data_IF_956744339993
#
_entry.id   IF_956744339993
#
_cell.length_a   1.000
_cell.length_b   1.000
_cell.length_c   1.000
_cell.angle_alpha   90.00
_cell.angle_beta   90.00
_cell.angle_gamma   90.00
#
_symmetry.space_group_name_H-M   'P 1'
#
loop_
_entity.id
_entity.type
_entity.pdbx_description
1 polymer ?
#
# COMPACT_ATOMS: atom_id res chain seq x y z
N UNK A 1 49.04 -13.63 34.13
CA UNK A 1 48.63 -13.75 32.60
C UNK A 1 47.18 -13.41 33.06
N UNK A 2 46.43 -12.74 32.27
CA UNK A 2 44.54 -12.41 32.56
C UNK A 2 44.43 -12.22 31.13
N UNK A 3 43.71 -13.57 30.53
CA UNK A 3 43.20 -13.08 29.08
C UNK A 3 41.71 -12.89 29.66
N UNK A 4 41.48 -11.76 29.26
CA UNK A 4 40.01 -11.36 28.76
C UNK A 4 39.54 -11.74 27.10
N UNK A 5 38.60 -12.41 27.41
CA UNK A 5 37.98 -13.06 26.33
C UNK A 5 36.91 -12.22 26.50
N UNK A 6 37.25 -11.25 24.98
CA UNK A 6 35.92 -10.37 24.74
C UNK A 6 34.54 -11.46 23.64
N UNK A 7 33.87 -11.61 24.81
CA UNK A 7 32.59 -12.08 23.85
C UNK A 7 31.73 -11.07 23.10
N UNK A 8 31.82 -11.13 22.11
CA UNK A 8 31.77 -10.28 21.30
C UNK A 8 29.98 -10.61 19.98
N UNK A 9 28.94 -10.39 20.85
CA UNK A 9 27.73 -11.14 20.63
C UNK A 9 27.06 -10.29 19.38
N UNK A 10 27.21 -10.88 18.18
CA UNK A 10 26.72 -10.54 17.26
C UNK A 10 25.63 -10.57 17.44
N UNK A 11 24.51 -9.38 17.52
CA UNK A 11 22.80 -10.21 17.94
C UNK A 11 22.84 -9.90 15.99
N UNK A 12 23.00 -11.06 15.13
CA UNK A 12 22.35 -11.01 14.03
C UNK A 12 20.79 -11.11 14.05
N UNK A 13 19.60 -10.20 14.26
CA UNK A 13 18.58 -9.64 14.45
C UNK A 13 17.64 -10.13 12.95
N UNK A 14 17.53 -11.72 12.86
CA UNK A 14 16.91 -12.49 11.96
C UNK A 14 15.94 -12.06 12.27
N UNK A 15 15.35 -11.11 10.73
CA UNK A 15 14.28 -10.71 10.02
C UNK A 15 13.45 -12.02 9.41
N UNK A 16 12.47 -12.65 10.32
CA UNK A 16 11.54 -12.87 10.38
C UNK A 16 10.86 -12.62 8.61
N UNK A 17 10.79 -13.68 7.86
CA UNK A 17 9.90 -13.37 6.28
C UNK A 17 8.37 -13.00 7.01
N UNK A 18 8.38 -11.70 7.39
CA UNK A 18 7.08 -11.22 7.90
C UNK A 18 6.26 -11.25 6.55
N UNK A 19 5.46 -11.86 6.12
CA UNK A 19 4.31 -11.58 4.86
C UNK A 19 4.35 -10.04 4.89
N UNK A 20 4.92 -9.30 3.18
CA UNK A 20 4.56 -7.70 2.90
C UNK A 20 3.16 -7.79 2.47
N UNK A 21 2.72 -6.20 2.72
CA UNK A 21 1.73 -5.98 2.08
C UNK A 21 2.26 -5.35 0.64
N UNK A 22 1.40 -5.66 -0.47
CA UNK A 22 1.37 -5.49 -1.95
C UNK A 22 0.01 -4.73 -2.04
N UNK A 23 0.37 -3.34 -3.14
CA UNK A 23 -0.70 -2.96 -3.64
C UNK A 23 -1.06 -3.15 -4.79
N UNK A 24 -1.88 -3.99 -4.83
CA UNK A 24 -2.42 -4.52 -6.47
C UNK A 24 -3.57 -3.52 -7.15
N UNK A 25 -3.14 -3.36 -8.20
CA UNK A 25 -3.99 -2.74 -9.20
C UNK A 25 -4.70 -3.75 -10.54
N UNK A 26 -5.41 -4.05 -10.77
CA UNK A 26 -6.15 -4.71 -11.62
C UNK A 26 -6.40 -3.62 -12.86
N UNK A 27 -6.42 -4.27 -13.93
CA UNK A 27 -6.96 -3.96 -15.41
C UNK A 27 -7.95 -5.07 -16.09
N UNK A 28 -8.85 -4.31 -16.90
CA UNK A 28 -9.69 -5.21 -17.27
C UNK A 28 -8.79 -5.91 -18.67
N UNK A 29 -9.29 -7.24 -19.08
CA UNK A 29 -8.62 -7.73 -19.91
C UNK A 29 -9.80 -8.42 -20.88
N UNK A 30 -10.62 -8.02 -21.62
CA UNK A 30 -12.09 -7.90 -21.59
C UNK A 30 -12.91 -6.79 -22.39
N UNK A 31 -13.64 -6.88 -23.23
CA UNK A 31 -15.08 -5.91 -23.84
C UNK A 31 -15.90 -6.68 -23.44
N UNK A 32 -16.12 -7.91 -23.37
CA UNK A 32 -17.21 -8.65 -22.36
C UNK A 32 -18.09 -8.27 -20.94
N UNK A 33 -18.87 -7.39 -20.84
CA UNK A 33 -19.41 -6.39 -19.70
C UNK A 33 -19.93 -7.54 -18.94
N UNK A 34 -21.08 -8.32 -20.30
CA UNK A 34 -21.91 -9.07 -19.99
C UNK A 34 -21.63 -10.28 -18.74
N UNK A 35 -20.42 -10.82 -19.29
CA UNK A 35 -19.43 -11.96 -19.15
C UNK A 35 -19.08 -11.46 -17.59
N UNK A 36 -18.41 -10.25 -17.38
CA UNK A 36 -17.66 -9.55 -16.26
C UNK A 36 -19.16 -9.63 -15.08
N UNK A 37 -20.53 -8.79 -14.90
CA UNK A 37 -21.58 -8.95 -14.81
C UNK A 37 -21.77 -10.56 -14.15
N UNK A 38 -21.83 -11.18 -15.36
CA UNK A 38 -21.93 -12.88 -14.37
C UNK A 38 -21.43 -13.39 -13.77
N UNK A 39 -20.04 -13.59 -13.69
CA UNK A 39 -19.13 -13.81 -13.00
C UNK A 39 -18.62 -12.85 -11.74
N UNK A 40 -19.28 -11.78 -11.69
CA UNK A 40 -19.18 -11.19 -10.02
C UNK A 40 -19.54 -11.73 -9.10
N UNK A 41 -20.75 -12.67 -8.82
CA UNK A 41 -21.21 -13.20 -7.19
C UNK A 41 -20.01 -14.24 -7.33
N UNK A 42 -19.50 -15.37 -8.26
CA UNK A 42 -18.57 -16.23 -7.42
C UNK A 42 -17.49 -15.34 -7.50
N UNK A 43 -17.11 -14.23 -7.96
CA UNK A 43 -15.83 -13.36 -8.19
C UNK A 43 -15.49 -12.61 -6.63
N UNK A 44 -16.79 -12.00 -6.04
CA UNK A 44 -17.19 -11.73 -4.46
C UNK A 44 -16.67 -12.74 -3.40
N UNK A 45 -17.40 -13.95 -3.75
CA UNK A 45 -17.38 -15.04 -3.01
C UNK A 45 -16.02 -15.50 -2.83
N UNK A 46 -14.92 -15.75 -4.01
CA UNK A 46 -14.09 -16.15 -3.78
C UNK A 46 -12.83 -15.27 -2.81
N UNK A 47 -13.22 -13.57 -3.58
CA UNK A 47 -12.54 -12.80 -2.80
C UNK A 47 -12.72 -12.34 -1.18
N UNK A 48 -13.65 -12.59 -0.86
CA UNK A 48 -14.38 -12.68 0.38
C UNK A 48 -13.72 -13.73 0.98
N UNK A 49 -13.44 -15.32 0.89
CA UNK A 49 -12.37 -15.98 1.24
C UNK A 49 -11.61 -15.09 1.61
N UNK A 50 -10.58 -14.26 1.02
CA UNK A 50 -9.08 -13.69 0.91
C UNK A 50 -9.53 -12.59 1.92
N UNK A 51 -10.39 -12.22 2.14
CA UNK A 51 -10.84 -11.08 3.14
C UNK A 51 -10.59 -12.00 4.94
N UNK A 52 -11.58 -13.08 4.40
CA UNK A 52 -11.24 -13.84 5.79
C UNK A 52 -10.42 -14.46 6.39
N UNK A 53 -9.36 -14.82 5.52
CA UNK A 53 -8.14 -15.35 6.24
C UNK A 53 -7.39 -14.02 6.31
N UNK A 54 -7.42 -13.18 6.29
CA UNK A 54 -6.58 -11.76 6.44
C UNK A 54 -5.84 -11.60 5.42
N UNK A 55 -6.02 -11.56 4.16
CA UNK A 55 -5.03 -11.63 2.78
C UNK A 55 -5.27 -10.55 2.59
N UNK A 56 -6.40 -9.87 2.99
CA UNK A 56 -6.70 -8.48 2.28
C UNK A 56 -6.90 -7.79 2.85
N UNK A 57 -6.25 -6.48 2.76
CA UNK A 57 -5.01 -5.76 4.17
C UNK A 57 -6.24 -4.04 3.74
N UNK A 58 -6.91 -3.63 2.52
CA UNK A 58 -7.28 -2.88 1.43
C UNK A 58 -8.39 -3.40 0.88
N UNK A 59 -9.20 -2.69 0.01
CA UNK A 59 -9.91 -2.68 -0.67
C UNK A 59 -10.67 -1.31 -1.33
N UNK A 60 -10.53 -0.88 -2.35
CA UNK A 60 -11.14 0.13 -2.99
C UNK A 60 -11.68 -0.18 -4.11
N UNK A 61 -12.53 0.86 -4.53
CA UNK A 61 -13.45 0.37 -5.90
C UNK A 61 -13.45 1.83 -6.83
N UNK A 62 -12.83 1.85 -8.06
CA UNK A 62 -13.06 2.70 -8.82
C UNK A 62 -13.81 3.11 -9.79
N UNK A 63 -14.45 3.73 -10.55
CA UNK A 63 -15.11 3.70 -11.51
C UNK A 63 -14.25 3.04 -12.79
N UNK A 64 -14.99 2.33 -13.66
CA UNK A 64 -14.35 2.35 -14.78
C UNK A 64 -15.65 1.89 -15.92
N UNK A 65 -14.82 1.25 -17.44
CA UNK A 65 -15.81 0.93 -18.40
C UNK A 65 -15.30 0.00 -19.41
N UNK A 66 -16.18 -0.71 -19.83
CA UNK A 66 -16.11 -2.13 -20.28
C UNK A 66 -16.89 -1.70 -21.73
N UNK A 67 -16.10 -1.18 -23.50
CA UNK A 67 -17.24 -1.60 -24.06
C UNK A 67 -18.08 0.11 -24.00
N UNK A 68 -17.64 0.68 -23.46
CA UNK A 68 -18.58 1.98 -22.83
C UNK A 68 -19.66 2.01 -22.05
N UNK A 69 -19.46 0.75 -21.76
CA UNK A 69 -20.96 0.31 -20.71
C UNK A 69 -20.15 0.46 -19.33
N UNK A 70 -20.89 1.44 -18.18
CA UNK A 70 -20.28 1.51 -16.69
C UNK A 70 -19.87 0.51 -16.04
N UNK A 71 -18.65 -0.28 -15.48
CA UNK A 71 -18.59 -0.96 -14.43
C UNK A 71 -17.46 -0.39 -13.41
N UNK A 72 -16.85 -0.98 -12.11
CA UNK A 72 -16.12 -1.04 -11.37
C UNK A 72 -15.10 -2.06 -11.99
N UNK A 73 -13.90 -1.35 -11.03
CA UNK A 73 -12.86 -2.23 -11.07
C UNK A 73 -11.89 -2.03 -9.70
N UNK A 74 -11.46 -3.08 -8.86
CA UNK A 74 -10.68 -3.25 -7.74
C UNK A 74 -9.35 -2.62 -7.73
N UNK A 75 -8.87 -1.99 -6.55
CA UNK A 75 -7.53 -1.83 -6.29
C UNK A 75 -7.24 -2.32 -4.77
N UNK A 76 -7.08 -3.16 -4.66
CA UNK A 76 -6.67 -3.52 -3.18
C UNK A 76 -5.07 -3.62 -2.73
N UNK A 77 -4.88 -4.26 -1.15
CA UNK A 77 -3.52 -4.48 -0.41
C UNK A 77 -3.91 -5.86 -0.31
N UNK A 78 -2.53 -6.73 -0.67
CA UNK A 78 -3.13 -8.28 -0.62
C UNK A 78 -1.52 -8.51 0.41
N UNK A 79 -1.39 -9.57 1.49
CA UNK A 79 -0.41 -9.89 1.60
C UNK A 79 0.27 -10.93 1.60
N UNK A 80 1.21 -10.64 0.87
CA UNK A 80 1.94 -11.98 0.43
C UNK A 80 3.32 -11.73 1.17
N UNK A 81 4.39 -13.02 1.02
CA UNK A 81 6.03 -13.33 0.75
C UNK A 81 6.35 -12.46 -0.09
N UNK A 82 6.39 -12.15 -1.53
CA UNK A 82 6.89 -11.81 -2.35
C UNK A 82 5.52 -11.23 -3.74
N UNK A 83 5.92 -10.34 -4.70
CA UNK A 83 5.13 -10.26 -5.88
C UNK A 83 4.72 -11.49 -6.85
N UNK A 84 5.40 -13.02 -6.87
CA UNK A 84 4.88 -13.45 -7.52
C UNK A 84 3.91 -14.46 -6.57
N UNK A 85 4.27 -14.57 -5.57
CA UNK A 85 3.05 -15.05 -4.47
C UNK A 85 1.77 -14.11 -4.95
N UNK A 86 1.75 -12.42 -4.78
CA UNK A 86 0.48 -11.86 -5.22
C UNK A 86 -0.17 -12.32 -6.73
N UNK A 87 0.68 -12.72 -7.44
CA UNK A 87 0.11 -13.13 -8.68
C UNK A 87 -0.60 -15.18 -8.61
N UNK A 88 0.65 -15.78 -7.70
CA UNK A 88 -0.40 -17.16 -7.92
C UNK A 88 -1.80 -16.93 -6.91
N UNK A 89 -2.13 -15.93 -5.86
CA UNK A 89 -3.15 -16.06 -5.09
C UNK A 89 -4.19 -15.43 -6.13
N UNK A 90 -4.09 -14.53 -6.69
CA UNK A 90 -4.93 -13.86 -8.06
C UNK A 90 -5.58 -15.24 -8.63
N UNK A 91 -4.46 -15.91 -9.55
CA UNK A 91 -4.58 -16.89 -10.53
C UNK A 91 -5.79 -17.65 -10.21
N UNK A 92 -6.25 -18.25 -9.52
CA UNK A 92 -7.29 -18.88 -8.93
C UNK A 92 -8.85 -18.23 -8.54
N UNK A 93 -8.68 -17.05 -8.71
CA UNK A 93 -9.93 -15.80 -8.79
C UNK A 93 -10.82 -16.65 -10.25
N UNK A 94 -12.39 -16.53 -9.83
CA UNK A 94 -13.23 -16.63 -11.18
C UNK A 94 -12.77 -15.55 -12.69
N UNK A 95 -12.22 -14.68 -11.82
CA UNK A 95 -12.37 -13.39 -13.54
C UNK A 95 -10.73 -13.74 -14.00
N UNK A 96 -9.87 -14.36 -13.18
CA UNK A 96 -8.53 -14.70 -13.72
C UNK A 96 -8.22 -15.42 -14.56
N UNK A 97 -9.57 -16.97 -14.06
CA UNK A 97 -9.20 -18.32 -14.31
C UNK A 97 -9.98 -17.90 -16.10
N UNK A 98 -11.15 -16.93 -16.40
CA UNK A 98 -11.87 -16.58 -17.47
C UNK A 98 -10.87 -15.43 -18.58
N UNK A 99 -9.61 -15.08 -17.84
CA UNK A 99 -9.09 -14.20 -18.84
C UNK A 99 -9.76 -12.57 -18.44
N UNK A 100 -10.31 -12.22 -18.34
CA UNK A 100 -11.65 -11.06 -17.97
C UNK A 100 -10.89 -10.00 -17.31
N UNK A 101 -9.48 -10.45 -16.30
CA UNK A 101 -8.75 -8.79 -15.69
C UNK A 101 -7.50 -9.34 -15.84
N UNK A 102 -6.46 -8.86 -15.92
CA UNK A 102 -5.14 -8.96 -15.20
C UNK A 102 -4.60 -8.12 -14.26
N UNK A 103 -3.47 -8.31 -13.43
CA UNK A 103 -2.76 -7.66 -13.12
C UNK A 103 -1.91 -6.29 -13.80
N UNK A 104 -2.56 -5.07 -13.46
CA UNK A 104 -1.46 -3.98 -14.02
C UNK A 104 -0.56 -3.03 -13.42
N UNK A 105 -0.28 -3.34 -12.30
CA UNK A 105 0.75 -3.26 -11.31
C UNK A 105 0.70 -3.77 -9.93
N UNK A 106 1.96 -4.33 -9.68
CA UNK A 106 1.75 -4.57 -7.95
C UNK A 106 3.20 -3.83 -7.60
N UNK A 107 2.85 -3.54 -6.32
CA UNK A 107 3.70 -2.32 -5.56
C UNK A 107 4.36 -2.33 -3.88
N UNK A 108 5.35 -3.02 -3.88
CA UNK A 108 5.10 -3.22 -2.70
C UNK A 108 5.29 -2.24 -1.05
N UNK A 109 4.24 -2.19 -0.50
CA UNK A 109 4.03 -0.99 0.58
C UNK A 109 4.86 -1.33 1.86
N UNK A 110 5.28 -2.59 2.03
CA UNK A 110 5.94 -2.84 3.22
C UNK A 110 5.00 -3.84 3.92
N UNK A 111 4.62 -3.39 5.77
CA UNK A 111 4.06 -3.45 6.72
C UNK A 111 2.80 -3.00 6.92
N UNK A 112 1.28 -2.90 7.31
CA UNK A 112 0.26 -2.17 7.25
C UNK A 112 0.60 -1.94 8.86
N UNK A 113 0.38 -0.41 8.71
CA UNK A 113 0.75 0.04 10.41
C UNK A 113 -0.67 1.09 11.28
N UNK A 114 -1.74 1.38 10.14
CA UNK A 114 -2.70 2.03 10.93
C UNK A 114 -3.70 1.93 9.83
N UNK A 115 -5.10 2.16 10.52
CA UNK A 115 -5.96 1.72 9.56
C UNK A 115 -7.58 3.00 10.09
N UNK A 116 -8.11 3.06 9.02
CA UNK A 116 -9.45 3.58 9.54
C UNK A 116 -10.53 3.37 8.07
N UNK A 117 -11.47 3.02 8.20
CA UNK A 117 -12.63 2.96 7.43
C UNK A 117 -13.96 3.83 6.63
N UNK A 118 -13.64 5.48 6.59
CA UNK A 118 -14.71 5.78 5.92
C UNK A 118 -14.77 6.09 4.39
N UNK A 119 -15.91 5.62 4.09
CA UNK A 119 -16.58 5.52 2.90
C UNK A 119 -16.01 6.88 1.86
N UNK A 120 -14.95 6.95 1.43
CA UNK A 120 -15.17 8.42 0.69
C UNK A 120 -13.78 8.27 -0.29
N UNK A 121 -13.77 9.01 -0.76
CA UNK A 121 -12.82 9.10 -1.94
C UNK A 121 -11.12 9.03 -1.06
N UNK A 122 -9.83 8.21 -1.73
CA UNK A 122 -8.58 8.21 -1.06
C UNK A 122 -8.06 8.07 -2.61
N UNK A 123 -6.29 8.81 -2.05
CA UNK A 123 -5.87 8.82 -2.39
C UNK A 123 -4.49 8.05 -1.64
N UNK A 124 -3.59 7.26 -2.27
CA UNK A 124 -2.12 6.99 -1.69
C UNK A 124 -1.28 8.10 -1.92
N UNK A 125 -0.72 8.31 -1.36
CA UNK A 125 0.58 9.01 -0.68
C UNK A 125 1.44 8.31 -1.11
N UNK A 126 2.74 8.03 -1.36
CA UNK A 126 4.31 7.58 -1.05
C UNK A 126 5.13 8.38 -0.45
N UNK A 127 5.97 8.50 0.27
CA UNK A 127 6.93 9.23 0.33
C UNK A 127 8.49 8.94 0.32
N UNK A 128 9.22 9.54 -0.56
CA UNK A 128 10.80 8.72 -0.70
C UNK A 128 11.92 9.81 -0.27
N UNK A 129 12.79 9.26 0.18
CA UNK A 129 13.88 9.96 0.41
C UNK A 129 14.63 10.49 -0.79
N UNK A 130 15.12 11.67 -0.75
CA UNK A 130 15.83 12.42 -1.58
C UNK A 130 17.67 11.65 -0.94
N UNK A 131 18.48 12.23 -2.19
CA UNK A 131 20.07 11.62 -1.68
C UNK A 131 20.62 12.86 -0.98
N UNK A 132 21.45 12.38 -0.07
CA UNK A 132 22.78 13.41 0.59
C UNK A 132 22.05 14.04 2.03
N UNK A 133 20.94 13.26 2.76
CA UNK A 133 20.37 13.82 4.11
C UNK A 133 21.44 13.09 4.69
N UNK A 134 21.12 13.83 6.09
CA UNK A 134 22.20 13.12 7.01
C UNK A 134 21.46 11.89 8.12
N UNK A 135 21.96 10.62 8.45
CA UNK A 135 21.26 9.89 8.70
C UNK A 135 20.43 10.52 9.74
N UNK A 136 20.82 10.86 11.15
CA UNK A 136 20.21 11.71 12.14
C UNK A 136 19.38 12.32 11.77
N UNK A 137 19.74 13.07 11.12
CA UNK A 137 18.76 14.26 10.77
C UNK A 137 17.36 13.78 9.72
N UNK A 138 17.36 12.30 8.80
CA UNK A 138 16.44 11.51 8.65
C UNK A 138 15.46 10.83 9.96
N UNK A 139 16.06 10.39 10.69
CA UNK A 139 15.53 9.83 11.96
C UNK A 139 14.92 10.74 12.82
N UNK A 140 15.26 11.79 12.64
CA UNK A 140 14.04 12.93 13.66
C UNK A 140 13.63 13.99 12.81
N UNK A 141 13.62 13.92 11.86
CA UNK A 141 11.94 14.10 10.76
C UNK A 141 11.30 13.14 10.72
N UNK A 142 11.89 11.69 10.05
CA UNK A 142 10.93 10.58 10.42
C UNK A 142 9.86 10.63 11.65
N UNK A 143 10.50 10.62 12.42
CA UNK A 143 9.97 10.54 13.90
C UNK A 143 8.53 11.77 13.79
N UNK A 144 9.29 12.71 13.32
CA UNK A 144 7.69 13.98 13.60
C UNK A 144 6.86 13.51 12.45
N UNK A 145 7.11 13.23 11.25
CA UNK A 145 6.52 12.89 10.12
C UNK A 145 5.47 11.87 10.66
N UNK A 146 6.03 10.24 11.65
CA UNK A 146 4.96 9.14 12.31
C UNK A 146 4.33 9.90 13.12
N UNK A 147 4.28 10.88 13.84
CA UNK A 147 3.82 11.40 14.72
C UNK A 147 2.31 12.36 13.64
N UNK A 148 2.99 12.88 12.61
CA UNK A 148 1.77 13.82 11.91
C UNK A 148 1.17 12.31 11.30
N UNK A 149 1.55 11.48 10.97
CA UNK A 149 0.55 10.21 10.05
C UNK A 149 -0.33 9.82 11.70
N UNK A 150 -0.10 9.70 12.42
CA UNK A 150 -0.78 8.76 13.72
C UNK A 150 -2.48 10.21 13.83
N UNK A 151 -1.62 11.47 13.87
CA UNK A 151 -2.77 12.51 14.16
C UNK A 151 -3.90 12.60 13.50
N UNK A 152 -3.26 12.66 11.81
CA UNK A 152 -4.11 12.24 10.78
C UNK A 152 -5.11 11.09 10.87
N UNK A 153 -4.64 10.09 11.10
CA UNK A 153 -5.29 8.72 11.30
C UNK A 153 -6.67 9.15 12.17
N UNK A 154 -6.26 9.46 14.07
CA UNK A 154 -6.71 10.14 14.81
C UNK A 154 -7.54 10.66 14.47
N UNK A 155 -7.81 11.90 13.05
CA UNK A 155 -9.05 12.52 12.99
C UNK A 155 -9.55 12.15 11.85
N UNK A 156 -9.61 10.93 11.37
CA UNK A 156 -10.05 10.35 10.60
C UNK A 156 -9.84 10.47 8.76
N UNK A 157 -8.59 11.31 8.61
CA UNK A 157 -8.04 11.59 7.83
C UNK A 157 -7.11 10.72 6.85
N UNK A 158 -6.44 10.23 7.48
CA UNK A 158 -5.52 8.89 7.08
C UNK A 158 -6.21 7.58 7.41
N UNK A 159 -6.70 6.86 6.39
CA UNK A 159 -7.72 5.43 6.48
C UNK A 159 -6.54 4.14 6.27
N UNK A 160 -5.43 4.53 6.03
CA UNK A 160 -4.10 3.22 5.71
C UNK A 160 -3.03 4.21 5.84
N UNK A 161 -2.27 3.46 6.44
CA UNK A 161 -0.71 3.80 6.75
C UNK A 161 0.36 2.31 6.07
N UNK A 162 1.06 2.48 5.81
CA UNK A 162 1.90 1.42 5.43
C UNK A 162 3.62 2.10 5.73
N UNK A 163 4.44 0.87 6.49
CA UNK A 163 5.74 1.22 6.15
C UNK A 163 6.38 0.36 5.63
N UNK A 164 7.65 0.84 4.70
CA UNK A 164 8.69 0.09 3.93
C UNK A 164 9.88 0.18 3.89
N UNK A 165 10.75 -0.32 3.29
CA UNK A 165 12.25 0.47 2.74
C UNK A 165 12.93 0.54 2.02
N UNK A 166 13.67 1.48 1.51
CA UNK A 166 14.18 2.26 0.45
C UNK A 166 15.63 1.97 0.48
N UNK A 167 16.35 1.48 -0.59
CA UNK A 167 17.74 0.87 -0.35
C UNK A 167 18.24 2.49 -1.48
N UNK A 168 19.23 3.62 -0.86
CA UNK A 168 19.00 4.36 -1.31
C UNK A 168 20.60 4.23 -2.37
N UNK A 169 21.26 5.34 -2.88
CA UNK A 169 22.18 5.03 -4.06
C UNK A 169 23.42 4.69 -3.40
N UNK A 170 23.61 5.02 -2.35
CA UNK A 170 25.15 4.92 -1.37
C UNK A 170 24.97 3.30 -0.65
N UNK A 171 23.66 2.68 -0.78
CA UNK A 171 23.32 1.12 -0.63
C UNK A 171 23.02 1.46 0.81
N UNK A 172 22.19 2.57 1.39
CA UNK A 172 22.07 2.46 2.71
C UNK A 172 20.32 2.35 2.55
N UNK A 173 20.12 1.67 3.12
CA UNK A 173 18.49 1.53 3.97
C UNK A 173 17.87 2.78 4.89
N UNK A 174 16.64 2.76 4.51
CA UNK A 174 15.94 3.84 4.97
C UNK A 174 14.52 3.56 4.74
N UNK A 175 14.30 4.23 5.90
CA UNK A 175 12.32 3.52 6.39
C UNK A 175 11.40 4.65 5.63
N UNK A 176 10.80 4.51 4.51
CA UNK A 176 10.00 4.76 3.69
C UNK A 176 8.11 4.77 4.26
N UNK A 177 7.42 5.67 3.79
CA UNK A 177 5.91 4.98 4.16
C UNK A 177 5.20 6.06 3.09
N UNK A 178 3.94 4.67 3.46
CA UNK A 178 2.59 5.21 2.48
C UNK A 178 1.60 5.45 3.23
N UNK A 179 0.70 6.74 2.72
CA UNK A 179 -0.95 6.70 3.22
C UNK A 179 -1.71 6.82 2.25
N UNK A 180 -2.60 6.25 2.50
CA UNK A 180 -4.13 6.33 2.14
C UNK A 180 -4.90 7.56 2.83
N UNK A 181 -5.39 8.50 2.44
CA UNK A 181 -5.71 9.85 2.80
C UNK A 181 -7.17 10.40 1.75
N UNK A 182 -7.96 10.84 3.00
CA UNK A 182 -9.46 11.27 2.60
C UNK A 182 -8.89 12.79 1.81
N UNK A 183 -9.70 12.56 0.27
CA UNK A 183 -9.23 14.09 -0.14
C UNK A 183 -9.76 14.11 -1.52
N UNK A 184 -10.65 14.74 -1.59
CA UNK A 184 -11.66 15.19 -2.85
C UNK A 184 -10.89 15.09 -4.19
N UNK A 185 -9.93 15.89 -4.07
CA UNK A 185 -9.12 15.57 -5.44
C UNK A 185 -7.37 15.13 -5.60
N UNK A 186 -6.47 15.23 -6.23
CA UNK A 186 -5.31 14.94 -5.59
C UNK A 186 -4.63 15.81 -5.47
N UNK A 187 -4.82 17.26 -5.44
CA UNK A 187 -4.76 18.39 -5.23
C UNK A 187 -4.63 18.45 -3.64
N UNK A 188 -5.78 18.69 -3.31
CA UNK A 188 -5.77 18.14 -1.83
C UNK A 188 -5.19 17.11 -1.23
N UNK A 189 -5.07 16.30 -1.60
CA UNK A 189 -3.71 15.29 -1.27
C UNK A 189 -2.51 15.62 -1.40
N UNK A 190 -1.87 16.75 -1.96
CA UNK A 190 -0.69 17.33 -2.59
C UNK A 190 -0.88 18.47 -1.41
N UNK A 191 -1.66 18.80 -1.18
CA UNK A 191 -1.59 20.24 0.17
C UNK A 191 -1.26 19.25 1.40
N UNK A 192 -1.61 18.79 1.89
CA UNK A 192 -1.54 17.68 2.69
C UNK A 192 0.06 17.39 3.18
N UNK A 193 0.41 16.88 2.25
CA UNK A 193 2.08 16.42 1.89
C UNK A 193 2.66 17.92 2.10
N UNK A 194 2.65 18.85 1.72
CA UNK A 194 3.20 19.93 2.51
C UNK A 194 3.02 20.17 4.11
N UNK A 195 2.31 19.67 4.82
CA UNK A 195 2.39 19.92 6.10
C UNK A 195 3.29 19.05 6.87
N UNK A 196 4.28 18.06 5.87
CA UNK A 196 5.00 17.14 6.44
C UNK A 196 6.16 17.69 6.12
N UNK A 197 7.39 17.54 7.64
CA UNK A 197 8.60 18.00 7.77
C UNK A 197 9.51 17.77 6.40
N UNK A 198 9.49 16.23 6.40
CA UNK A 198 10.45 15.88 5.07
C UNK A 198 10.14 16.64 4.32
N UNK A 199 8.68 16.96 3.42
CA UNK A 199 8.72 18.00 2.36
C UNK A 199 8.99 19.04 2.11
N UNK A 200 8.73 19.94 3.52
CA UNK A 200 9.12 21.54 3.56
C UNK A 200 10.36 21.81 3.49
N UNK A 201 11.29 20.61 4.27
CA UNK A 201 12.48 20.33 4.47
C UNK A 201 13.59 20.22 2.77
N UNK A 202 12.60 20.11 2.15
CA UNK A 202 12.90 19.19 0.31
C UNK A 202 13.94 18.19 0.74
N UNK A 203 13.60 17.14 1.86
CA UNK A 203 14.33 15.93 1.96
C UNK A 203 13.84 14.56 1.68
N UNK A 204 12.43 14.90 0.87
CA UNK A 204 11.84 13.97 0.58
C UNK A 204 10.68 14.25 -0.94
N UNK A 205 10.87 13.58 -1.44
CA UNK A 205 9.59 13.74 -2.90
C UNK A 205 8.40 12.66 -2.55
N UNK A 206 7.02 12.80 -3.10
CA UNK A 206 6.19 12.66 -2.92
C UNK A 206 5.30 12.28 -4.47
N UNK A 207 4.77 10.97 -4.18
CA UNK A 207 4.10 10.03 -5.38
C UNK A 207 2.55 10.22 -4.58
N UNK A 208 1.78 10.65 -5.88
CA UNK A 208 0.08 10.91 -5.75
C UNK A 208 -0.76 10.05 -6.63
N UNK A 209 -1.18 8.83 -6.00
CA UNK A 209 -2.26 7.77 -6.66
C UNK A 209 -3.57 8.00 -6.00
N UNK A 210 -4.41 7.65 -7.30
CA UNK A 210 -5.74 7.87 -6.68
C UNK A 210 -6.81 6.58 -6.23
N UNK A 211 -6.94 6.17 -5.20
CA UNK A 211 -6.73 4.68 -5.16
C UNK A 211 -8.74 4.19 -5.52
N UNK A 212 -9.22 5.50 -5.56
CA UNK A 212 -10.83 4.88 -5.13
C UNK A 212 -11.52 5.52 -4.11
N UNK A 213 -13.04 4.67 -3.96
CA UNK A 213 -13.75 4.59 -2.55
C UNK A 213 -13.40 3.72 -2.02
N UNK A 214 -12.59 3.53 -0.76
CA UNK A 214 -12.75 2.38 -0.01
C UNK A 214 -13.67 1.92 0.44
N UNK A 215 -13.94 0.25 0.11
CA UNK A 215 -14.82 -0.51 1.10
C UNK A 215 -14.80 -0.98 2.42
N UNK A 216 -15.51 -0.56 3.10
CA UNK A 216 -16.03 -1.63 4.39
C UNK A 216 -15.92 -2.87 3.74
N UNK A 217 -14.63 -3.55 4.68
CA UNK A 217 -14.32 -5.35 4.75
C UNK A 217 -14.97 -5.72 5.85
N UNK A 218 -15.60 -5.30 6.67
CA UNK A 218 -15.97 -6.03 7.95
C UNK A 218 -17.53 -5.72 7.63
N UNK A 219 -17.77 -7.50 7.35
CA UNK A 219 -19.43 -8.24 7.85
C UNK A 219 -20.11 -7.99 8.69
#
# INVERSE_FOLDING_TARGET
MKKIILLSTLTVASFSSFAADYGVELAWNTNDSELVLKTLPEQKAAFSQLIEQGDVKDMFVLPSSIDGKPVQILRFVLSADNEAEVATKLQDLPMYQQDLVKIASIQPLGAKWLDNTPESDNYRVTLRWKEGIEALEMDRVLGVDLQRVISLNNSGLVTSSYINTQVLENGVERPIYSVAVLAKDAQQAQNLMYSFEAVQLGYATFEIEYLGKKLDMKS
#
